data_IF_565666207156
#
_entry.id   IF_565666207156
#
_cell.length_a   1.000
_cell.length_b   1.000
_cell.length_c   1.000
_cell.angle_alpha   90.00
_cell.angle_beta   90.00
_cell.angle_gamma   90.00
#
_symmetry.space_group_name_H-M   'P 1'
#
loop_
_entity.id
_entity.type
_entity.pdbx_description
1 polymer ?
#
# COMPACT_ATOMS: atom_id res chain seq x y z
N UNK A 1 15.40 0.48 -4.05
CA UNK A 1 16.25 -1.48 -3.78
C UNK A 1 15.59 -1.55 -2.36
N UNK A 2 14.72 -3.09 -2.54
CA UNK A 2 14.29 -3.48 -1.30
C UNK A 2 15.37 -3.96 -0.39
N UNK A 3 15.82 -4.09 0.84
CA UNK A 3 16.98 -4.33 1.65
C UNK A 3 16.32 -6.57 1.37
N UNK A 4 17.40 -7.04 0.64
CA UNK A 4 17.10 -8.64 0.67
C UNK A 4 18.22 -8.85 1.58
N UNK A 5 17.59 -10.32 2.45
CA UNK A 5 18.08 -11.19 3.45
C UNK A 5 17.45 -12.19 3.20
N UNK A 6 18.31 -13.07 3.78
CA UNK A 6 18.40 -14.40 4.30
C UNK A 6 17.00 -15.06 4.32
N UNK A 7 16.23 -16.05 3.90
CA UNK A 7 15.37 -16.28 5.46
C UNK A 7 16.06 -17.03 6.86
N UNK A 8 16.93 -17.23 6.61
CA UNK A 8 18.03 -17.99 7.67
C UNK A 8 18.15 -16.42 9.06
N UNK A 9 18.42 -15.34 8.25
CA UNK A 9 18.44 -14.37 9.08
C UNK A 9 16.88 -13.51 9.53
N UNK A 10 15.97 -13.73 8.66
CA UNK A 10 14.81 -13.02 8.87
C UNK A 10 14.02 -13.66 9.62
N UNK A 11 14.25 -15.14 10.25
CA UNK A 11 14.04 -15.62 11.47
C UNK A 11 14.63 -15.48 12.61
N UNK A 12 15.72 -15.15 12.51
CA UNK A 12 16.85 -14.27 13.48
C UNK A 12 16.12 -13.25 14.14
N UNK A 13 15.59 -12.36 13.51
CA UNK A 13 15.38 -11.08 13.60
C UNK A 13 13.93 -10.66 13.12
N UNK A 14 13.18 -11.63 13.19
CA UNK A 14 11.31 -11.25 12.94
C UNK A 14 11.12 -10.45 13.31
N UNK A 15 10.92 -10.05 14.93
CA UNK A 15 10.56 -9.06 16.05
C UNK A 15 11.20 -7.55 15.13
N UNK A 16 12.31 -7.36 15.35
CA UNK A 16 13.13 -5.85 14.69
C UNK A 16 12.35 -5.85 13.51
N UNK A 17 12.23 -6.56 12.15
CA UNK A 17 11.88 -6.48 11.24
C UNK A 17 10.53 -5.91 10.78
N UNK A 18 9.95 -6.27 11.78
CA UNK A 18 7.97 -6.33 11.40
C UNK A 18 7.62 -4.58 12.43
N UNK A 19 8.53 -4.77 12.79
CA UNK A 19 9.16 -3.51 13.65
C UNK A 19 9.65 -2.19 13.04
N UNK A 20 10.77 -2.52 11.76
CA UNK A 20 11.21 -2.17 11.08
C UNK A 20 9.78 -1.32 9.73
N UNK A 21 9.57 -2.52 9.12
CA UNK A 21 8.25 -2.21 8.25
C UNK A 21 7.41 -1.37 8.35
N UNK A 22 6.91 -1.32 9.72
CA UNK A 22 5.98 -0.96 10.28
C UNK A 22 6.21 1.02 10.40
N UNK A 23 7.20 1.13 10.66
CA UNK A 23 7.76 2.48 10.80
C UNK A 23 8.19 3.34 9.74
N UNK A 24 8.85 2.23 8.79
CA UNK A 24 9.80 3.00 8.01
C UNK A 24 8.60 2.71 6.26
N UNK A 25 8.17 2.25 6.36
CA UNK A 25 7.10 1.85 5.11
C UNK A 25 7.62 0.64 4.03
N UNK A 26 9.12 0.52 4.22
CA UNK A 26 10.09 -0.40 3.62
C UNK A 26 9.62 -1.50 3.54
N UNK A 27 8.92 -1.94 2.52
CA UNK A 27 9.55 -3.95 1.95
C UNK A 27 10.85 -4.51 1.92
N UNK A 28 10.67 -5.75 2.52
CA UNK A 28 11.94 -6.36 3.17
C UNK A 28 11.61 -7.77 2.05
N UNK A 29 12.97 -7.99 1.28
CA UNK A 29 13.15 -9.10 0.39
C UNK A 29 13.53 -10.32 1.11
N UNK A 30 13.10 -11.25 1.12
CA UNK A 30 13.58 -12.74 1.98
C UNK A 30 13.66 -13.78 1.09
N UNK A 31 15.15 -13.95 0.82
CA UNK A 31 15.26 -15.19 -0.18
C UNK A 31 15.80 -16.48 0.82
N UNK A 32 15.34 -17.21 -0.10
CA UNK A 32 14.95 -18.74 0.58
C UNK A 32 15.67 -19.86 -0.63
N UNK A 33 15.69 -21.00 -0.79
CA UNK A 33 16.04 -21.95 -1.09
C UNK A 33 14.72 -22.75 -1.95
N UNK A 34 14.04 -22.28 -1.23
CA UNK A 34 12.54 -22.81 -1.91
C UNK A 34 11.94 -21.68 -2.43
N UNK A 35 12.26 -20.45 -2.66
CA UNK A 35 11.36 -19.30 -3.00
C UNK A 35 11.52 -17.93 -2.26
N UNK A 36 11.31 -17.00 -2.59
CA UNK A 36 11.50 -15.28 -2.21
C UNK A 36 10.17 -15.24 -1.53
N UNK A 37 10.10 -14.34 -0.07
CA UNK A 37 8.60 -13.57 0.11
C UNK A 37 9.28 -12.26 0.23
N UNK A 38 8.00 -11.62 0.79
CA UNK A 38 8.39 -10.10 0.82
C UNK A 38 7.52 -9.66 2.14
N UNK A 39 8.22 -8.91 2.95
CA UNK A 39 7.76 -8.71 4.52
C UNK A 39 7.34 -7.35 4.15
N UNK A 40 6.05 -6.91 4.75
CA UNK A 40 5.56 -5.84 4.21
C UNK A 40 4.62 -5.01 5.57
N UNK A 41 4.70 -4.12 5.93
CA UNK A 41 3.49 -3.40 6.66
C UNK A 41 2.15 -3.85 6.38
N UNK A 42 1.21 -4.05 7.64
CA UNK A 42 0.05 -4.70 7.47
C UNK A 42 -0.34 -3.23 6.70
N UNK A 43 -0.24 -2.20 7.36
CA UNK A 43 -1.50 -0.64 6.62
C UNK A 43 -1.05 -0.99 4.72
N UNK A 44 0.60 -1.04 4.49
CA UNK A 44 1.12 -1.39 3.11
C UNK A 44 0.43 -2.37 2.23
N UNK A 45 -0.20 -3.15 2.93
CA UNK A 45 -0.64 -4.65 2.18
C UNK A 45 -2.19 -3.67 1.70
N UNK A 46 -2.69 -3.50 3.12
CA UNK A 46 -4.41 -3.02 2.69
C UNK A 46 -4.42 -2.06 1.68
N UNK A 47 -3.01 -1.10 1.57
CA UNK A 47 -3.20 0.00 0.95
C UNK A 47 -2.83 -0.95 -0.89
N UNK A 48 -2.18 -1.19 -0.77
CA UNK A 48 -1.78 -2.34 -1.94
C UNK A 48 -3.08 -2.89 -2.73
N UNK A 49 -3.85 -3.60 -2.18
CA UNK A 49 -4.93 -4.64 -2.19
C UNK A 49 -6.33 -3.33 -2.11
N UNK A 50 -6.28 -2.01 -1.40
CA UNK A 50 -7.18 -1.06 -1.92
C UNK A 50 -6.94 -0.40 -3.22
N UNK A 51 -5.48 -0.03 -3.57
CA UNK A 51 -5.47 0.63 -4.69
C UNK A 51 -5.71 -0.56 -5.95
N UNK A 52 -5.87 -1.83 -6.13
CA UNK A 52 -5.81 -2.97 -6.84
C UNK A 52 -7.52 -2.80 -6.99
N UNK A 53 -8.10 -2.54 -5.73
CA UNK A 53 -9.56 -2.86 -5.76
C UNK A 53 -10.12 -0.92 -6.55
N UNK A 54 -9.57 -0.28 -6.06
CA UNK A 54 -10.18 0.58 -7.19
C UNK A 54 -9.80 0.98 -8.68
N UNK A 55 -8.81 0.43 -8.88
CA UNK A 55 -8.22 0.60 -10.08
C UNK A 55 -8.64 -0.80 -10.98
N UNK A 56 -9.23 -2.04 -10.49
CA UNK A 56 -10.03 -3.13 -11.35
C UNK A 56 -10.50 -2.81 -12.23
N UNK A 57 -11.31 -1.90 -12.46
CA UNK A 57 -12.16 -1.44 -13.83
C UNK A 57 -11.43 -0.24 -14.44
N UNK A 58 -11.35 -0.27 -15.30
CA UNK A 58 -10.68 0.81 -16.37
C UNK A 58 -11.88 2.06 -16.09
N UNK A 59 -13.26 1.87 -16.30
CA UNK A 59 -14.30 2.92 -15.93
C UNK A 59 -13.88 3.73 -14.47
N UNK A 60 -13.74 2.63 -13.23
CA UNK A 60 -14.13 2.95 -12.02
C UNK A 60 -12.08 3.87 -12.19
N UNK A 61 -10.88 3.58 -12.75
CA UNK A 61 -9.52 4.40 -12.71
C UNK A 61 -9.79 5.23 -13.39
N UNK A 62 -10.78 5.56 -14.44
CA UNK A 62 -10.55 6.90 -15.30
C UNK A 62 -11.64 7.88 -14.07
N UNK A 63 -12.66 7.47 -13.41
CA UNK A 63 -13.12 8.03 -13.01
C UNK A 63 -12.83 8.62 -11.82
N UNK A 64 -11.83 7.81 -10.84
CA UNK A 64 -11.02 8.23 -9.84
C UNK A 64 -9.65 9.06 -10.59
N UNK A 65 -9.31 8.76 -11.60
CA UNK A 65 -8.15 10.04 -11.99
C UNK A 65 -8.87 10.89 -12.31
N UNK A 66 -9.87 11.22 -13.03
CA UNK A 66 -10.61 12.59 -13.53
C UNK A 66 -11.25 13.48 -12.10
N UNK A 67 -11.52 12.49 -11.28
CA UNK A 67 -11.57 13.41 -9.66
C UNK A 67 -10.49 14.21 -9.28
N UNK A 68 -9.42 13.29 -9.15
CA UNK A 68 -8.33 13.61 -8.48
C UNK A 68 -7.86 15.01 -9.41
N UNK A 69 -7.94 15.10 -10.60
CA UNK A 69 -7.63 15.59 -11.41
C UNK A 69 -8.58 17.28 -11.11
N UNK A 70 -9.62 17.03 -10.91
CA UNK A 70 -10.88 17.91 -10.76
C UNK A 70 -10.36 18.59 -9.43
N UNK A 71 -10.03 18.06 -8.39
CA UNK A 71 -9.57 18.50 -6.92
C UNK A 71 -8.18 19.27 -7.31
N UNK A 72 -7.34 18.64 -7.94
CA UNK A 72 -6.24 19.42 -7.61
C UNK A 72 -6.13 20.59 -8.78
N UNK A 73 -7.10 20.68 -9.73
CA UNK A 73 -7.60 21.39 -10.41
C UNK A 73 -8.04 23.12 -9.54
N UNK A 74 -8.63 22.77 -8.51
CA UNK A 74 -9.47 23.46 -7.57
C UNK A 74 -10.46 23.47 -8.18
N UNK A 75 -11.42 22.85 -8.82
CA UNK A 75 -12.52 22.58 -9.49
C UNK A 75 -13.79 22.07 -8.96
N UNK A 76 -13.41 21.49 -7.29
CA UNK A 76 -14.04 20.88 -6.77
C UNK A 76 -15.25 21.74 -6.50
N UNK A 77 -16.50 20.97 -6.29
CA UNK A 77 -17.35 21.72 -5.78
C UNK A 77 -17.70 21.47 -4.66
N UNK A 78 -18.11 22.39 -3.56
CA UNK A 78 -18.48 22.43 -2.37
C UNK A 78 -19.58 22.10 -1.82
N UNK A 79 -20.05 20.56 -1.24
CA UNK A 79 -21.44 20.82 -0.51
C UNK A 79 -21.34 20.45 1.00
N UNK A 80 -22.74 20.74 1.18
CA UNK A 80 -22.68 21.00 2.96
C UNK A 80 -23.25 19.36 2.84
N UNK A 81 -22.94 18.66 3.86
CA UNK A 81 -22.99 17.09 4.34
C UNK A 81 -24.39 16.88 4.64
N UNK A 82 -25.95 16.53 4.30
CA UNK A 82 -26.86 16.37 5.16
C UNK A 82 -26.87 15.03 5.97
N UNK A 83 -26.36 15.58 7.01
CA UNK A 83 -26.08 14.38 8.09
C UNK A 83 -27.48 14.00 8.86
N UNK A 84 -28.47 14.60 8.22
CA UNK A 84 -29.52 14.38 9.35
C UNK A 84 -30.52 13.31 8.57
N UNK A 85 -30.27 12.40 7.61
CA UNK A 85 -30.69 11.37 7.44
C UNK A 85 -29.77 10.20 7.88
#
# INVERSE_FOLDING_TARGET
MTGAISASEARRSLFPLIERVNQDHTPIEIVSRHGNAVLVSKDDWDAIVETDYLLRTPANARHLAESIDTWRAGKATVRELDLDE
#
